data_IF_110875154758
#
_entry.id   IF_110875154758
#
_cell.length_a   1.000
_cell.length_b   1.000
_cell.length_c   1.000
_cell.angle_alpha   90.00
_cell.angle_beta   90.00
_cell.angle_gamma   90.00
#
_symmetry.space_group_name_H-M   'P 1'
#
loop_
_entity.id
_entity.type
_entity.pdbx_description
1 polymer ?
#
# COMPACT_ATOMS: atom_id res chain seq x y z
N UNK A 1 11.11 18.67 -3.43
CA UNK A 1 11.05 17.55 -4.59
C UNK A 1 10.12 16.31 -3.15
N UNK A 2 9.05 17.33 -3.12
CA UNK A 2 8.20 16.01 -2.39
C UNK A 2 6.75 15.70 -3.02
N UNK A 3 6.48 16.88 -4.11
CA UNK A 3 4.71 16.35 -4.34
C UNK A 3 4.48 15.25 -5.47
N UNK A 4 6.11 14.57 -6.10
CA UNK A 4 5.80 13.67 -7.09
C UNK A 4 5.69 12.05 -6.84
N UNK A 5 5.79 11.78 -5.12
CA UNK A 5 5.67 10.54 -5.11
C UNK A 5 4.75 10.14 -4.48
N UNK A 6 3.44 11.16 -3.95
CA UNK A 6 2.37 11.05 -3.40
C UNK A 6 0.97 11.08 -4.94
N UNK A 7 1.10 11.65 -5.88
CA UNK A 7 0.59 10.69 -6.80
C UNK A 7 0.20 9.46 -7.53
N UNK A 8 1.69 9.04 -7.21
CA UNK A 8 2.16 7.16 -7.84
C UNK A 8 0.56 6.68 -6.55
N UNK A 9 0.51 6.62 -5.24
CA UNK A 9 -0.44 6.20 -4.71
C UNK A 9 -1.83 6.62 -4.50
N UNK A 10 -2.04 7.76 -5.47
CA UNK A 10 -3.67 7.95 -5.22
C UNK A 10 -3.61 7.56 -7.15
N UNK A 11 -2.77 7.28 -8.24
CA UNK A 11 -3.05 7.02 -9.01
C UNK A 11 -3.31 5.39 -9.25
N UNK A 12 -2.70 4.66 -8.28
CA UNK A 12 -2.62 3.02 -8.36
C UNK A 12 -4.14 2.77 -7.45
N UNK A 13 -4.58 3.56 -6.41
CA UNK A 13 -5.99 2.86 -6.01
C UNK A 13 -6.95 3.65 -6.68
N UNK A 14 -6.79 4.44 -7.62
CA UNK A 14 -7.86 5.09 -8.50
C UNK A 14 -7.89 3.76 -9.69
N UNK A 15 -6.68 3.18 -9.82
CA UNK A 15 -6.76 2.14 -11.16
C UNK A 15 -7.71 0.68 -10.66
N UNK A 16 -7.81 0.92 -9.36
CA UNK A 16 -8.69 -0.47 -8.71
C UNK A 16 -10.03 -0.17 -8.88
N UNK A 17 -10.58 0.95 -8.72
CA UNK A 17 -11.53 1.69 -8.47
C UNK A 17 -11.85 1.88 -10.31
N UNK A 18 -11.36 2.55 -10.82
CA UNK A 18 -11.72 2.86 -12.32
C UNK A 18 -12.08 1.22 -13.55
N UNK A 19 -11.95 0.44 -12.82
CA UNK A 19 -11.92 -1.20 -13.84
C UNK A 19 -14.02 -0.90 -13.23
N UNK A 20 -14.16 -0.35 -12.10
CA UNK A 20 -16.04 -0.86 -11.89
C UNK A 20 -16.92 -0.18 -12.66
N UNK A 21 -16.13 1.24 -13.64
CA UNK A 21 -16.77 1.63 -14.68
C UNK A 21 -16.82 1.54 -16.07
N UNK A 22 -16.69 0.19 -16.35
CA UNK A 22 -17.05 0.18 -17.98
C UNK A 22 -18.34 -0.02 -18.47
N UNK A 23 -19.50 0.90 -18.35
CA UNK A 23 -20.50 0.52 -18.99
C UNK A 23 -20.44 -0.74 -20.28
N UNK A 24 -20.93 -1.59 -19.61
CA UNK A 24 -21.03 -2.81 -20.94
C UNK A 24 -21.83 -2.04 -22.16
N UNK A 25 -21.45 -2.20 -23.01
CA UNK A 25 -22.54 -1.78 -24.53
C UNK A 25 -23.20 -2.94 -24.34
N UNK A 26 -24.62 -2.05 -23.84
CA UNK A 26 -25.56 -2.19 -24.16
C UNK A 26 -26.63 -1.71 -24.90
N UNK A 27 -26.85 -1.59 -26.21
CA UNK A 27 -27.96 -1.17 -27.32
C UNK A 27 -28.22 0.44 -27.42
N UNK A 28 -27.66 0.93 -28.11
CA UNK A 28 -27.80 2.22 -28.40
C UNK A 28 -29.80 2.24 -28.42
N UNK A 29 -30.13 3.36 -28.17
CA UNK A 29 -31.26 4.33 -29.12
C UNK A 29 -31.14 5.88 -29.04
N UNK A 30 -31.05 6.33 -30.32
CA UNK A 30 -31.03 7.31 -30.81
C UNK A 30 -31.28 8.88 -29.85
N UNK A 31 -30.67 10.05 -30.24
CA UNK A 31 -31.08 11.07 -30.26
C UNK A 31 -31.01 12.19 -28.88
N UNK A 32 -30.26 13.27 -29.00
CA UNK A 32 -30.33 14.52 -28.46
C UNK A 32 -30.09 14.96 -26.69
N UNK A 33 -28.69 15.09 -26.34
CA UNK A 33 -28.37 16.63 -25.92
C UNK A 33 -29.22 16.40 -24.63
N UNK A 34 -27.99 16.52 -23.79
CA UNK A 34 -27.82 17.28 -22.50
C UNK A 34 -26.23 17.18 -22.05
N UNK A 35 -25.41 18.28 -22.59
CA UNK A 35 -24.33 18.26 -21.79
C UNK A 35 -24.36 17.93 -19.94
N UNK A 36 -24.47 16.88 -19.42
CA UNK A 36 -24.58 16.35 -18.10
C UNK A 36 -22.59 16.61 -18.02
N UNK A 37 -22.38 17.74 -17.06
CA UNK A 37 -20.97 17.86 -16.24
C UNK A 37 -20.98 16.88 -15.62
N UNK A 38 -20.05 15.61 -15.94
CA UNK A 38 -19.61 14.39 -15.24
C UNK A 38 -18.91 15.49 -14.48
N UNK A 39 -19.73 15.04 -12.86
CA UNK A 39 -19.06 15.28 -11.52
C UNK A 39 -17.68 14.40 -11.42
N UNK A 40 -16.45 14.79 -11.44
CA UNK A 40 -15.57 14.04 -11.29
C UNK A 40 -15.64 13.51 -9.70
N UNK A 41 -15.62 12.12 -9.87
CA UNK A 41 -16.07 11.12 -8.45
C UNK A 41 -15.05 12.03 -7.15
N UNK A 42 -15.46 12.59 -6.80
CA UNK A 42 -14.93 13.06 -5.29
C UNK A 42 -14.08 11.89 -4.55
N UNK A 43 -12.73 11.65 -5.10
CA UNK A 43 -11.66 11.00 -4.58
C UNK A 43 -12.24 11.17 -3.29
N UNK A 44 -12.44 9.94 -2.53
CA UNK A 44 -12.29 10.65 -0.73
C UNK A 44 -10.71 10.86 -0.57
N UNK A 45 -10.03 12.56 -0.34
CA UNK A 45 -8.75 12.57 -0.63
C UNK A 45 -8.23 11.70 0.72
N UNK A 46 -6.82 11.72 0.40
CA UNK A 46 -5.83 10.36 1.19
C UNK A 46 -6.09 11.06 2.79
N UNK A 47 -6.96 12.49 3.35
CA UNK A 47 -6.78 13.46 4.17
C UNK A 47 -8.80 12.25 5.21
N UNK A 48 -9.06 11.70 4.30
CA UNK A 48 -10.33 10.99 4.90
C UNK A 48 -9.44 9.66 5.69
N UNK A 49 -8.88 8.95 4.72
CA UNK A 49 -8.38 7.69 5.41
C UNK A 49 -7.10 7.92 6.00
N UNK A 50 -6.63 8.82 6.25
CA UNK A 50 -6.09 9.33 7.44
C UNK A 50 -6.61 9.62 8.62
N UNK A 51 -7.24 10.56 8.50
CA UNK A 51 -8.73 11.00 9.51
C UNK A 51 -9.59 9.51 9.89
N UNK A 52 -10.17 8.92 9.43
CA UNK A 52 -10.47 7.75 9.63
C UNK A 52 -9.76 6.65 10.44
N UNK A 53 -8.40 6.58 10.19
CA UNK A 53 -7.41 5.88 10.61
C UNK A 53 -7.05 6.19 11.98
N UNK A 54 -7.09 7.22 12.11
CA UNK A 54 -6.81 8.58 13.30
C UNK A 54 -8.14 8.21 14.33
N UNK A 55 -9.30 8.08 13.71
CA UNK A 55 -10.45 8.27 14.41
C UNK A 55 -10.84 6.97 15.18
N UNK A 56 -10.15 5.85 14.28
CA UNK A 56 -10.48 4.17 14.71
C UNK A 56 -9.29 3.82 15.27
N UNK A 57 -8.63 4.11 15.25
CA UNK A 57 -6.87 3.52 16.24
C UNK A 57 -6.19 4.51 16.61
N UNK A 58 -6.50 6.07 16.88
CA UNK A 58 -5.71 6.82 17.19
C UNK A 58 -5.50 6.55 18.84
N UNK A 59 -6.36 5.96 19.37
CA UNK A 59 -6.27 5.79 20.85
C UNK A 59 -4.88 3.97 21.10
N UNK A 60 -4.25 3.98 20.03
CA UNK A 60 -3.40 2.61 20.19
C UNK A 60 -2.50 3.61 20.30
N UNK A 61 -1.35 2.81 21.37
CA UNK A 61 0.08 3.56 21.45
C UNK A 61 1.14 2.65 20.22
N UNK A 62 1.08 3.49 18.94
CA UNK A 62 1.79 2.88 18.79
C UNK A 62 3.18 3.48 18.46
N UNK A 63 4.50 2.59 18.31
CA UNK A 63 5.60 2.80 18.45
C UNK A 63 6.32 3.51 17.49
N UNK A 64 5.78 3.54 16.32
CA UNK A 64 6.07 4.59 15.13
C UNK A 64 4.90 4.90 14.65
N UNK A 65 4.28 5.59 14.72
CA UNK A 65 3.07 6.47 14.27
C UNK A 65 3.37 6.75 12.04
N UNK A 66 4.29 7.47 12.23
CA UNK A 66 4.47 7.69 11.27
C UNK A 66 5.16 6.66 10.13
N UNK A 67 5.75 5.60 10.47
CA UNK A 67 5.47 4.14 10.48
C UNK A 67 4.39 3.37 10.02
N UNK A 68 3.92 3.19 10.90
CA UNK A 68 2.62 2.57 11.00
C UNK A 68 1.81 2.89 9.30
N UNK A 69 1.32 4.47 9.39
CA UNK A 69 1.01 5.47 8.67
C UNK A 69 1.40 5.00 7.37
N UNK A 70 2.75 5.16 6.95
CA UNK A 70 3.78 4.55 5.71
C UNK A 70 3.07 3.42 5.32
N UNK A 71 3.29 2.11 6.29
CA UNK A 71 2.61 1.07 5.54
C UNK A 71 1.25 0.65 5.23
N UNK A 72 0.32 1.27 6.22
CA UNK A 72 -1.06 0.62 5.88
C UNK A 72 -1.31 1.81 4.64
N UNK A 73 -0.83 2.81 3.95
CA UNK A 73 -1.14 4.09 3.13
C UNK A 73 -0.27 3.61 2.19
N UNK A 74 0.67 2.74 2.20
CA UNK A 74 1.37 2.57 0.45
C UNK A 74 1.46 1.24 0.81
N UNK A 75 2.47 0.35 1.87
CA UNK A 75 3.35 -0.93 1.40
C UNK A 75 2.43 -1.98 1.74
N UNK A 76 1.07 -1.77 2.05
CA UNK A 76 0.44 -2.92 2.17
C UNK A 76 -0.37 -2.84 1.18
N UNK A 77 -1.15 -1.57 0.43
CA UNK A 77 -2.04 -1.41 -0.90
C UNK A 77 -0.95 -2.52 -1.79
N UNK A 78 0.13 -1.64 -1.93
CA UNK A 78 1.38 -2.06 -2.98
C UNK A 78 1.06 -3.80 -3.08
N UNK A 79 1.49 -3.85 -1.61
CA UNK A 79 1.85 -5.71 -2.28
C UNK A 79 0.45 -6.54 -2.43
N UNK A 80 -0.74 -6.04 -1.78
CA UNK A 80 -2.02 -6.64 -1.91
C UNK A 80 -2.11 -6.61 -3.53
N UNK A 81 -2.26 -5.43 -4.33
CA UNK A 81 -1.91 -4.84 -5.55
C UNK A 81 -1.49 -5.68 -6.49
N UNK A 82 -0.25 -6.03 -5.63
CA UNK A 82 0.83 -7.11 -6.82
C UNK A 82 0.70 -8.68 -6.89
N UNK A 83 -0.33 -9.10 -5.72
CA UNK A 83 -1.19 -10.31 -5.73
C UNK A 83 -1.55 -11.09 -6.77
N UNK A 84 -0.47 -11.80 -7.49
CA UNK A 84 -1.00 -12.68 -8.80
C UNK A 84 -2.94 -13.71 -8.86
N UNK A 85 -3.22 -14.10 -7.48
CA UNK A 85 -4.33 -14.48 -7.94
C UNK A 85 -5.67 -13.44 -7.00
N UNK A 86 -5.24 -12.57 -6.88
CA UNK A 86 -6.17 -11.17 -6.30
C UNK A 86 -6.06 -10.62 -8.12
N UNK A 87 -5.23 -10.24 -8.75
CA UNK A 87 -5.39 -9.67 -9.81
C UNK A 87 -5.97 -10.90 -11.09
N UNK A 88 -5.78 -12.17 -10.79
CA UNK A 88 -6.50 -12.80 -11.73
C UNK A 88 -8.04 -12.65 -11.22
N UNK A 89 -8.72 -13.10 -10.12
CA UNK A 89 -9.89 -12.35 -9.41
C UNK A 89 -10.58 -11.17 -9.90
N UNK A 90 -9.89 -10.32 -9.75
CA UNK A 90 -10.40 -8.99 -10.45
C UNK A 90 -10.54 -9.15 -11.83
N UNK A 91 -9.24 -9.51 -12.65
CA UNK A 91 -9.98 -10.07 -14.12
C UNK A 91 -10.87 -10.69 -14.64
N UNK A 92 -11.18 -11.64 -13.83
CA UNK A 92 -11.98 -12.79 -14.26
C UNK A 92 -12.93 -13.14 -13.56
N UNK A 93 -13.30 -12.70 -12.19
CA UNK A 93 -14.33 -12.76 -10.79
C UNK A 93 -15.72 -12.12 -10.73
N UNK A 94 -16.78 -12.54 -10.46
CA UNK A 94 -17.63 -11.71 -9.41
C UNK A 94 -16.63 -11.08 -8.19
N UNK A 95 -17.67 -10.24 -7.94
CA UNK A 95 -17.06 -9.04 -6.92
C UNK A 95 -16.76 -10.19 -5.48
N UNK A 96 -17.36 -11.26 -4.77
CA UNK A 96 -17.17 -11.88 -3.97
C UNK A 96 -16.02 -12.58 -4.27
N UNK A 97 -15.59 -13.19 -5.23
CA UNK A 97 -14.62 -13.79 -5.04
C UNK A 97 -13.20 -12.94 -4.84
N UNK A 98 -13.41 -11.80 -5.86
CA UNK A 98 -12.33 -10.39 -5.97
C UNK A 98 -12.26 -10.49 -4.41
N UNK A 99 -13.11 -10.29 -3.76
CA UNK A 99 -13.42 -9.77 -2.22
C UNK A 99 -12.10 -11.03 -1.35
N UNK A 100 -12.61 -12.09 -1.17
CA UNK A 100 -11.92 -13.47 -1.00
C UNK A 100 -10.62 -13.22 -1.35
N UNK A 101 -10.27 -13.24 -2.22
CA UNK A 101 -8.64 -13.25 -2.72
C UNK A 101 -8.05 -11.86 -2.58
N UNK A 102 -8.50 -10.97 -2.45
CA UNK A 102 -7.97 -9.39 -1.44
C UNK A 102 -7.93 -9.91 -0.15
N UNK A 103 -8.90 -10.83 0.64
CA UNK A 103 -8.32 -10.76 2.20
C UNK A 103 -7.22 -11.70 2.27
N UNK A 104 -7.27 -12.75 1.67
CA UNK A 104 -5.87 -13.74 1.52
C UNK A 104 -4.99 -12.44 1.04
N UNK A 105 -4.57 -11.89 -0.12
CA UNK A 105 -3.24 -11.28 -0.15
C UNK A 105 -2.83 -10.08 0.49
N UNK A 106 -3.94 -9.74 1.77
CA UNK A 106 -3.73 -8.64 2.74
C UNK A 106 -3.30 -9.38 3.36
N UNK A 107 -3.28 -10.50 4.04
CA UNK A 107 -3.23 -11.06 5.15
C UNK A 107 -1.56 -11.37 5.10
N UNK A 108 -1.19 -12.28 4.01
CA UNK A 108 -0.39 -12.62 3.01
C UNK A 108 0.48 -11.33 3.49
N UNK A 109 0.47 -10.14 2.82
CA UNK A 109 1.31 -8.88 2.82
C UNK A 109 1.64 -8.65 4.10
N UNK A 110 0.75 -8.35 5.32
CA UNK A 110 0.75 -8.46 6.73
C UNK A 110 1.58 -9.12 7.56
N UNK A 111 2.14 -10.65 6.80
CA UNK A 111 2.81 -11.68 7.22
C UNK A 111 4.06 -11.42 6.66
N UNK A 112 4.13 -11.51 5.36
CA UNK A 112 5.61 -10.81 5.03
C UNK A 112 6.13 -9.47 5.62
N UNK A 113 5.24 -8.62 6.08
CA UNK A 113 6.04 -7.34 6.04
C UNK A 113 6.41 -7.93 8.05
N UNK A 114 6.13 -8.36 8.09
CA UNK A 114 6.39 -8.99 9.92
C UNK A 114 7.93 -9.68 9.80
N UNK A 115 7.88 -11.04 8.72
CA UNK A 115 8.88 -11.48 8.10
C UNK A 115 10.11 -10.56 8.08
N UNK A 116 10.29 -9.34 6.98
CA UNK A 116 10.94 -8.81 6.39
C UNK A 116 11.72 -8.19 7.44
N UNK A 117 11.12 -7.67 8.93
CA UNK A 117 11.19 -6.85 9.83
C UNK A 117 12.24 -7.58 10.80
N UNK A 118 11.54 -9.12 11.39
CA UNK A 118 12.34 -9.94 12.24
C UNK A 118 13.30 -10.80 11.56
N UNK A 119 13.44 -10.69 10.14
CA UNK A 119 14.39 -11.71 9.54
C UNK A 119 15.75 -10.97 10.02
N UNK A 120 16.44 -9.48 9.32
CA UNK A 120 17.45 -9.18 10.45
C UNK A 120 17.93 -9.09 11.96
N UNK A 121 16.63 -9.34 12.75
CA UNK A 121 17.24 -9.40 14.03
C UNK A 121 17.56 -11.26 14.50
N UNK A 122 16.82 -11.53 13.66
CA UNK A 122 17.25 -13.22 13.82
C UNK A 122 18.69 -13.64 12.98
N UNK A 123 19.17 -12.96 11.49
CA UNK A 123 20.42 -13.00 11.54
C UNK A 123 21.30 -11.98 12.35
N UNK A 124 20.84 -11.13 12.99
CA UNK A 124 21.91 -10.68 13.93
C UNK A 124 22.24 -11.20 15.39
N UNK A 125 21.09 -11.80 15.95
CA UNK A 125 20.92 -13.10 17.02
C UNK A 125 22.11 -14.26 17.05
N UNK A 126 21.84 -15.21 15.41
CA UNK A 126 21.66 -16.31 15.58
C UNK A 126 22.96 -16.53 14.45
N UNK A 127 23.55 -15.45 13.11
CA UNK A 127 24.54 -15.91 12.44
C UNK A 127 25.73 -14.76 13.15
N UNK A 128 26.41 -15.47 13.54
CA UNK A 128 28.11 -14.60 14.09
C UNK A 128 28.37 -14.08 12.81
N UNK A 129 28.81 -14.16 11.57
CA UNK A 129 28.94 -13.86 10.69
C UNK A 129 28.29 -12.27 10.12
N UNK A 130 27.28 -12.42 10.18
CA UNK A 130 26.30 -11.34 10.24
C UNK A 130 26.31 -10.47 10.71
N UNK A 131 26.56 -11.06 12.33
CA UNK A 131 26.24 -10.21 13.33
C UNK A 131 28.02 -9.44 13.59
N UNK A 132 29.14 -9.77 13.38
CA UNK A 132 30.40 -9.20 12.65
C UNK A 132 30.81 -8.49 11.72
N UNK A 133 29.69 -8.31 10.74
CA UNK A 133 30.02 -7.51 9.67
C UNK A 133 28.70 -6.66 9.38
N UNK A 134 27.49 -7.05 10.09
CA UNK A 134 26.82 -5.79 10.55
C UNK A 134 27.65 -4.80 11.56
N UNK A 135 27.98 -5.34 12.47
CA UNK A 135 28.63 -4.51 13.60
C UNK A 135 29.82 -3.67 12.85
N UNK A 136 30.85 -4.14 12.02
CA UNK A 136 32.04 -3.62 11.41
C UNK A 136 31.51 -2.63 10.55
N UNK A 137 30.89 -2.55 9.79
CA UNK A 137 30.05 -2.05 8.28
C UNK A 137 29.55 -0.87 9.40
N UNK A 138 28.39 -0.81 10.21
CA UNK A 138 27.75 0.26 11.17
C UNK A 138 28.50 1.21 11.90
N UNK A 139 29.53 0.80 12.05
CA UNK A 139 30.88 1.59 12.81
C UNK A 139 31.74 2.25 12.34
N UNK A 140 31.96 1.68 10.50
CA UNK A 140 32.78 2.27 9.43
C UNK A 140 31.93 3.58 8.89
N UNK A 141 30.89 3.63 8.89
CA UNK A 141 29.92 4.24 8.14
C UNK A 141 29.57 5.48 9.49
N UNK A 142 29.43 5.33 10.27
CA UNK A 142 28.66 6.06 11.86
C UNK A 142 30.12 6.55 12.09
N UNK A 143 31.73 6.24 12.08
CA UNK A 143 32.48 6.76 13.42
C UNK A 143 33.04 7.77 12.50
N UNK A 144 32.92 9.33 12.46
CA UNK A 144 34.07 10.23 12.28
C UNK A 144 35.28 10.42 13.35
N UNK A 145 36.63 10.14 12.77
CA UNK A 145 37.60 10.64 13.94
C UNK A 145 38.20 11.76 14.09
N UNK A 146 37.50 12.54 15.31
CA UNK A 146 37.85 13.78 15.57
C UNK A 146 39.30 14.28 15.09
N UNK A 147 38.34 15.52 14.19
CA UNK A 147 39.50 16.33 13.29
C UNK A 147 39.64 15.70 11.75
N UNK A 148 38.75 15.02 11.33
CA UNK A 148 38.13 14.65 9.59
C UNK A 148 37.34 15.20 9.17
#
# INVERSE_FOLDING_TARGET
>A
MHAARIKIVIDNYNLILNYRYRPSPEIAPTELGQSGVVAEPEMAPLSTIVNQFNTLFGNIAWLDRDKVVQIITQELPAKVAANKAYQNAMANGDEQNARIEHDKALQEAVLSFLKDHTEPFKQFSGNPSFKHWLTGESFRQTYLPPGA
#
